data_IF_709326784838
#
_entry.id   IF_709326784838
#
_cell.length_a   1.000
_cell.length_b   1.000
_cell.length_c   1.000
_cell.angle_alpha   90.00
_cell.angle_beta   90.00
_cell.angle_gamma   90.00
#
_symmetry.space_group_name_H-M   'P 1'
#
loop_
_entity.id
_entity.type
_entity.pdbx_description
1 polymer ?
#
# COMPACT_ATOMS: atom_id res chain seq x y z
N UNK A 1 40.90 -0.01 27.10
CA UNK A 1 40.13 -1.30 27.24
C UNK A 1 40.25 -2.66 26.44
N UNK A 2 39.73 -3.62 26.91
CA UNK A 2 40.58 -5.05 26.36
C UNK A 2 40.04 -5.62 24.91
N UNK A 3 41.06 -5.96 23.96
CA UNK A 3 40.15 -6.71 22.75
C UNK A 3 39.63 -7.98 23.17
N UNK A 4 38.79 -8.70 22.87
CA UNK A 4 38.70 -10.10 22.78
C UNK A 4 39.41 -10.91 21.07
N UNK A 5 40.89 -11.26 21.38
CA UNK A 5 41.22 -12.39 20.53
C UNK A 5 41.06 -13.78 21.20
N UNK A 6 40.03 -14.98 20.85
CA UNK A 6 39.89 -15.94 20.81
C UNK A 6 40.29 -16.82 19.73
N UNK A 7 41.70 -17.25 19.98
CA UNK A 7 42.00 -18.70 19.26
C UNK A 7 41.18 -19.71 19.81
N UNK A 8 40.91 -20.59 19.23
CA UNK A 8 40.48 -22.11 19.04
C UNK A 8 40.42 -22.40 18.06
N UNK A 9 41.45 -23.41 17.32
CA UNK A 9 41.17 -24.76 16.55
C UNK A 9 40.02 -26.03 16.57
N UNK A 10 39.05 -26.53 16.99
CA UNK A 10 38.56 -27.64 16.47
C UNK A 10 38.24 -28.34 15.63
N UNK A 11 38.55 -29.65 15.41
CA UNK A 11 38.16 -30.63 14.49
C UNK A 11 36.94 -30.95 14.77
N UNK A 12 35.97 -30.87 13.16
CA UNK A 12 35.00 -31.39 13.28
C UNK A 12 34.69 -32.87 13.13
N UNK A 13 34.43 -33.82 14.18
CA UNK A 13 33.75 -35.27 13.47
C UNK A 13 32.53 -34.75 12.80
N UNK A 14 32.22 -35.55 11.82
CA UNK A 14 31.18 -35.41 10.99
C UNK A 14 30.15 -36.76 11.31
N UNK A 15 29.03 -36.55 11.75
CA UNK A 15 28.15 -37.50 11.80
C UNK A 15 26.96 -37.49 11.16
N UNK A 16 27.02 -39.05 10.76
CA UNK A 16 26.04 -38.67 9.23
C UNK A 16 24.79 -38.65 9.04
N UNK A 17 24.25 -37.76 8.26
CA UNK A 17 22.77 -36.84 8.28
C UNK A 17 21.72 -37.98 8.25
N UNK A 18 20.43 -37.56 8.65
CA UNK A 18 19.11 -38.40 8.59
C UNK A 18 18.35 -38.06 7.00
N UNK A 19 17.57 -38.68 6.89
CA UNK A 19 17.37 -38.30 5.55
C UNK A 19 16.64 -36.49 5.68
N UNK A 20 17.01 -35.68 4.34
CA UNK A 20 16.71 -34.16 4.44
C UNK A 20 15.61 -34.33 2.88
N UNK A 21 14.23 -33.78 3.55
CA UNK A 21 13.37 -33.31 2.28
C UNK A 21 13.96 -32.95 1.51
N UNK A 22 13.04 -32.61 0.06
CA UNK A 22 13.42 -31.62 -0.61
C UNK A 22 13.80 -30.06 -0.52
N UNK A 23 15.26 -29.79 -0.83
CA UNK A 23 15.81 -28.40 -0.82
C UNK A 23 16.73 -28.17 -2.25
N UNK A 24 16.29 -26.68 -1.90
CA UNK A 24 16.83 -26.28 -3.21
C UNK A 24 18.67 -25.92 -2.63
N UNK A 25 19.65 -26.23 -3.75
CA UNK A 25 20.69 -26.16 -3.33
C UNK A 25 21.18 -24.39 -3.19
N UNK A 26 21.78 -23.99 -2.50
CA UNK A 26 22.30 -22.50 -2.23
C UNK A 26 23.42 -22.50 -3.47
N UNK A 27 23.67 -23.70 -4.19
CA UNK A 27 24.65 -23.62 -5.32
C UNK A 27 23.98 -23.36 -6.46
N UNK A 28 22.65 -23.31 -6.57
CA UNK A 28 21.90 -23.21 -8.13
C UNK A 28 21.61 -22.10 -8.66
N UNK A 29 22.76 -22.28 -9.46
CA UNK A 29 23.04 -20.98 -10.32
C UNK A 29 22.70 -19.51 -9.80
N UNK A 30 24.35 -18.69 -8.96
CA UNK A 30 23.78 -17.63 -8.95
C UNK A 30 23.96 -16.50 -9.70
N UNK A 31 22.88 -16.04 -10.34
CA UNK A 31 22.60 -15.23 -11.33
C UNK A 31 23.24 -13.98 -10.96
N UNK A 32 24.25 -14.22 -12.05
CA UNK A 32 25.76 -12.74 -12.02
C UNK A 32 24.96 -11.13 -12.03
N UNK A 33 24.95 -10.64 -10.70
CA UNK A 33 24.46 -9.64 -10.28
C UNK A 33 25.51 -8.66 -11.18
N UNK A 34 24.97 -7.99 -12.07
CA UNK A 34 25.10 -6.60 -12.73
C UNK A 34 24.34 -5.36 -11.91
N UNK A 35 24.94 -4.94 -11.48
CA UNK A 35 24.23 -3.60 -10.19
C UNK A 35 24.28 -2.06 -11.25
N UNK A 36 24.57 -2.44 -13.09
CA UNK A 36 25.05 -1.39 -13.58
C UNK A 36 23.73 -1.59 -15.29
N UNK A 37 22.61 -1.48 -14.94
CA UNK A 37 21.63 -1.16 -16.21
C UNK A 37 19.77 -0.97 -15.27
N UNK A 38 19.80 -0.01 -15.27
CA UNK A 38 18.69 1.17 -15.16
C UNK A 38 18.32 1.35 -16.82
N UNK A 39 17.78 0.47 -17.09
CA UNK A 39 17.31 0.05 -18.53
C UNK A 39 15.61 0.08 -18.10
N UNK A 40 14.45 0.89 -18.20
CA UNK A 40 13.15 0.87 -18.44
C UNK A 40 12.53 -0.07 -19.04
N UNK A 41 12.45 -1.72 -18.96
CA UNK A 41 12.01 -2.48 -19.16
C UNK A 41 10.01 -2.41 -18.55
N UNK A 42 9.19 -1.70 -19.47
CA UNK A 42 8.09 -1.67 -18.92
C UNK A 42 7.60 -3.24 -18.69
N UNK A 43 7.21 -3.38 -17.56
CA UNK A 43 6.28 -4.30 -16.84
C UNK A 43 5.48 -5.37 -17.27
N UNK A 44 5.74 -6.53 -18.33
CA UNK A 44 4.58 -6.82 -18.93
C UNK A 44 3.34 -7.37 -18.17
N UNK A 45 1.96 -7.15 -18.36
CA UNK A 45 1.07 -7.99 -17.82
C UNK A 45 1.26 -9.34 -17.45
N UNK A 46 2.27 -9.99 -17.85
CA UNK A 46 2.04 -11.41 -18.47
C UNK A 46 3.26 -12.07 -16.93
N UNK A 47 4.03 -11.78 -16.27
CA UNK A 47 4.40 -12.11 -15.17
C UNK A 47 4.06 -13.05 -14.06
N UNK A 48 2.56 -11.31 -13.65
CA UNK A 48 1.27 -11.86 -12.56
C UNK A 48 0.49 -13.01 -12.56
N UNK A 49 0.27 -13.53 -14.21
CA UNK A 49 -0.42 -14.66 -14.77
C UNK A 49 0.30 -15.84 -14.56
N UNK A 50 1.65 -15.61 -15.44
CA UNK A 50 2.64 -16.37 -15.05
C UNK A 50 3.13 -17.51 -13.39
N UNK A 51 2.76 -15.86 -12.50
CA UNK A 51 2.92 -16.65 -11.06
C UNK A 51 1.54 -17.10 -10.34
N UNK A 52 0.16 -16.77 -11.09
CA UNK A 52 -0.76 -17.98 -10.70
C UNK A 52 -0.83 -19.28 -11.33
N UNK A 53 -0.52 -19.37 -12.87
CA UNK A 53 -0.17 -20.73 -13.13
C UNK A 53 0.62 -21.66 -12.50
N UNK A 54 1.50 -20.93 -12.07
CA UNK A 54 2.61 -21.72 -11.39
C UNK A 54 2.43 -22.50 -9.96
N UNK A 55 1.68 -21.07 -9.58
CA UNK A 55 0.92 -21.74 -7.91
C UNK A 55 0.18 -22.58 -7.74
N UNK A 56 -0.89 -22.50 -8.93
CA UNK A 56 -1.94 -23.83 -9.10
C UNK A 56 -1.02 -25.37 -9.48
N UNK A 57 -0.07 -24.89 -10.43
CA UNK A 57 0.52 -25.91 -11.00
C UNK A 57 1.97 -26.59 -9.57
N UNK A 58 2.02 -25.82 -8.82
CA UNK A 58 3.10 -26.61 -7.36
C UNK A 58 2.05 -26.97 -6.43
N UNK A 59 0.64 -26.49 -6.33
CA UNK A 59 -0.01 -26.78 -5.37
C UNK A 59 -0.96 -27.99 -5.23
N UNK A 60 -0.73 -28.67 -3.75
CA UNK A 60 -1.65 -29.63 -3.99
C UNK A 60 -3.23 -29.19 -3.14
N UNK A 61 -4.41 -30.38 -3.36
CA UNK A 61 -5.68 -30.05 -2.64
C UNK A 61 -5.93 -31.12 -1.69
N UNK A 62 -6.05 -30.29 -0.55
CA UNK A 62 -6.17 -28.77 0.08
C UNK A 62 -4.69 -28.56 0.53
N UNK A 63 -4.37 -26.79 0.36
CA UNK A 63 -2.92 -26.94 0.49
C UNK A 63 -3.21 -26.86 2.31
N UNK A 64 -1.51 -27.33 2.89
CA UNK A 64 -1.70 -27.15 4.24
C UNK A 64 -1.00 -26.22 4.90
N UNK A 65 -1.40 -25.92 6.09
CA UNK A 65 -1.36 -24.69 6.35
C UNK A 65 0.44 -24.65 7.33
N UNK A 66 0.92 -23.26 7.38
CA UNK A 66 2.19 -22.87 7.39
C UNK A 66 2.09 -23.51 9.19
N UNK A 67 2.83 -23.93 9.59
CA UNK A 67 3.65 -23.53 11.11
C UNK A 67 4.18 -22.05 11.30
N UNK A 68 4.64 -21.37 10.54
CA UNK A 68 5.06 -19.99 10.80
C UNK A 68 3.63 -19.16 10.61
N UNK A 69 3.28 -18.40 11.26
CA UNK A 69 2.34 -16.81 11.03
C UNK A 69 2.99 -16.33 9.32
N UNK A 70 1.65 -16.15 8.95
CA UNK A 70 2.24 -14.93 8.10
C UNK A 70 1.84 -13.19 8.43
N UNK A 71 3.25 -12.73 8.54
CA UNK A 71 2.70 -11.49 8.93
C UNK A 71 3.67 -10.13 7.72
N UNK A 72 3.01 -9.45 7.84
CA UNK A 72 3.09 -8.16 6.94
C UNK A 72 4.22 -7.30 7.51
N UNK A 73 5.08 -6.70 6.79
CA UNK A 73 5.90 -5.35 7.20
C UNK A 73 4.68 -4.39 7.84
N UNK A 74 3.88 -4.02 7.59
CA UNK A 74 3.29 -2.82 8.25
C UNK A 74 2.50 -3.60 9.38
N UNK A 75 2.62 -4.63 10.02
CA UNK A 75 1.96 -5.15 11.30
C UNK A 75 3.15 -4.93 11.74
N UNK A 76 4.34 -4.71 11.71
CA UNK A 76 5.43 -4.74 12.36
C UNK A 76 5.26 -3.61 13.39
N UNK A 77 5.52 -3.78 14.93
CA UNK A 77 5.49 -2.85 15.53
C UNK A 77 6.61 -1.47 15.48
N UNK A 78 6.40 -0.55 15.47
CA UNK A 78 7.80 0.75 15.74
C UNK A 78 8.11 0.80 17.17
N UNK A 79 9.67 0.55 17.00
CA UNK A 79 10.43 0.93 18.14
C UNK A 79 11.35 2.20 18.34
N UNK A 80 11.35 3.33 18.86
CA UNK A 80 12.34 4.38 19.20
C UNK A 80 13.82 3.83 19.97
N UNK A 81 14.05 3.21 20.33
CA UNK A 81 14.73 2.36 21.34
C UNK A 81 15.62 0.72 20.49
N UNK A 82 17.00 0.55 19.91
CA UNK A 82 17.26 -0.77 20.30
C UNK A 82 17.36 -1.20 21.38
N UNK A 83 17.26 -2.22 21.48
CA UNK A 83 17.45 -3.54 22.46
C UNK A 83 18.63 -3.45 22.59
N UNK A 84 18.98 -3.54 24.45
CA UNK A 84 20.59 -3.54 25.05
C UNK A 84 21.13 -4.66 24.66
N UNK A 85 22.33 -4.55 24.53
CA UNK A 85 23.39 -6.21 24.02
C UNK A 85 23.41 -7.02 25.11
N UNK A 86 23.05 -8.32 24.94
CA UNK A 86 22.58 -9.19 26.10
C UNK A 86 24.63 -9.32 26.67
N UNK A 87 24.26 -9.61 27.92
CA UNK A 87 25.71 -9.94 29.40
C UNK A 87 25.90 -11.17 28.64
N UNK A 88 25.41 -12.16 28.34
CA UNK A 88 25.31 -13.63 28.30
C UNK A 88 24.93 -13.83 27.28
N UNK A 89 25.44 -14.86 26.30
CA UNK A 89 25.63 -15.46 25.11
C UNK A 89 25.10 -17.23 25.48
N UNK A 90 23.92 -16.82 26.12
CA UNK A 90 23.01 -18.12 25.93
C UNK A 90 22.10 -17.71 24.95
N UNK A 91 21.70 -19.27 24.22
CA UNK A 91 20.70 -19.79 23.20
C UNK A 91 19.39 -18.54 23.52
N UNK A 92 18.73 -18.52 24.32
CA UNK A 92 17.85 -17.57 24.96
C UNK A 92 17.53 -16.13 24.83
N UNK A 93 18.92 -15.88 24.96
CA UNK A 93 19.26 -14.17 25.27
C UNK A 93 19.65 -13.85 24.11
N UNK A 94 20.67 -14.36 23.00
CA UNK A 94 20.84 -13.99 21.64
C UNK A 94 19.94 -14.27 20.79
N UNK A 95 18.79 -14.94 20.58
CA UNK A 95 17.64 -15.08 20.34
C UNK A 95 16.75 -13.92 20.33
N UNK A 96 16.47 -13.46 21.59
CA UNK A 96 15.56 -12.48 22.25
C UNK A 96 16.03 -11.10 21.94
N UNK A 97 17.41 -11.40 21.66
CA UNK A 97 17.76 -9.81 21.33
C UNK A 97 18.04 -9.75 20.03
N UNK A 98 18.56 -10.54 19.45
CA UNK A 98 17.69 -10.81 17.90
C UNK A 98 16.72 -10.35 17.04
N UNK A 99 15.82 -11.12 17.67
CA UNK A 99 14.11 -10.96 17.62
C UNK A 99 13.71 -9.35 17.78
N UNK A 100 14.46 -8.73 18.57
CA UNK A 100 13.88 -7.57 18.94
C UNK A 100 14.72 -6.70 18.08
N UNK A 101 15.95 -6.72 17.22
CA UNK A 101 16.70 -5.77 16.41
C UNK A 101 15.33 -6.44 14.64
N UNK A 102 15.07 -7.33 14.90
CA UNK A 102 14.34 -7.94 13.60
C UNK A 102 12.95 -8.04 13.12
N UNK A 103 12.26 -8.11 14.35
CA UNK A 103 10.70 -7.43 14.16
C UNK A 103 10.07 -6.20 15.43
N UNK A 104 10.88 -5.42 14.92
CA UNK A 104 10.74 -4.04 15.09
C UNK A 104 10.90 -3.13 13.79
N UNK A 105 10.28 -2.15 13.42
CA UNK A 105 10.31 -1.41 12.68
C UNK A 105 11.44 -0.02 13.63
N UNK A 106 12.30 0.12 13.05
CA UNK A 106 13.20 1.25 13.18
C UNK A 106 13.93 2.22 12.60
N UNK A 107 13.59 3.35 12.95
CA UNK A 107 14.53 4.49 12.17
C UNK A 107 15.15 4.07 11.12
N UNK A 108 15.04 4.33 10.17
CA UNK A 108 16.30 3.97 8.91
C UNK A 108 17.61 4.56 9.26
N UNK A 109 17.98 5.44 10.29
CA UNK A 109 18.95 5.57 10.58
C UNK A 109 19.87 5.10 11.50
N UNK A 110 18.94 3.64 11.97
CA UNK A 110 19.52 2.67 12.84
C UNK A 110 19.67 1.29 12.30
N UNK A 111 19.17 1.48 10.61
CA UNK A 111 19.56 -0.04 10.41
C UNK A 111 20.90 -0.14 9.73
N UNK A 112 22.25 0.60 9.71
CA UNK A 112 23.19 -0.22 9.80
C UNK A 112 23.96 -1.19 10.96
N UNK A 113 23.60 -0.35 11.58
CA UNK A 113 24.10 -0.79 13.35
C UNK A 113 23.35 -1.66 13.77
N UNK A 114 21.93 -2.04 13.08
CA UNK A 114 21.29 -3.20 13.36
C UNK A 114 21.39 -4.42 12.15
N UNK A 115 21.70 -4.20 10.92
CA UNK A 115 22.54 -5.21 9.83
C UNK A 115 23.70 -5.67 10.74
N UNK A 116 24.98 -5.02 10.95
CA UNK A 116 25.88 -5.09 11.65
C UNK A 116 26.00 -6.73 12.73
N UNK A 117 24.96 -5.86 13.49
CA UNK A 117 24.63 -6.40 14.98
C UNK A 117 23.88 -7.75 14.45
N UNK A 118 23.16 -8.10 14.24
CA UNK A 118 22.69 -9.20 13.39
C UNK A 118 23.63 -10.38 12.73
N UNK A 119 24.46 -9.86 11.73
CA UNK A 119 25.35 -10.32 11.19
C UNK A 119 26.89 -10.95 11.75
N UNK A 120 26.89 -9.94 12.99
CA UNK A 120 28.02 -10.55 14.05
C UNK A 120 27.32 -11.27 14.42
N UNK A 121 26.35 -11.71 14.79
CA UNK A 121 25.35 -12.71 15.82
C UNK A 121 25.54 -14.06 14.72
N UNK A 122 25.15 -13.65 13.22
CA UNK A 122 25.11 -15.10 12.91
C UNK A 122 26.61 -15.47 12.30
N UNK A 123 27.35 -14.48 12.33
CA UNK A 123 28.65 -15.37 12.05
C UNK A 123 29.72 -15.72 13.68
N UNK A 124 29.42 -15.26 14.77
CA UNK A 124 30.32 -15.10 15.76
C UNK A 124 29.45 -16.58 16.28
N UNK A 125 28.08 -16.60 16.57
CA UNK A 125 27.12 -17.87 17.24
C UNK A 125 25.78 -18.38 16.61
N UNK A 126 26.32 -18.98 15.39
CA UNK A 126 25.65 -19.62 14.13
C UNK A 126 24.70 -20.70 15.17
N UNK A 127 25.74 -21.44 15.92
CA UNK A 127 24.82 -23.15 16.98
C UNK A 127 24.15 -22.10 17.50
N UNK A 128 24.00 -21.15 18.59
CA UNK A 128 22.98 -20.41 19.33
C UNK A 128 21.75 -20.41 18.73
N UNK A 129 20.98 -19.45 17.47
CA UNK A 129 20.44 -19.21 16.48
C UNK A 129 19.21 -20.03 16.25
N UNK A 130 18.02 -20.19 17.06
CA UNK A 130 17.24 -20.90 16.82
C UNK A 130 16.22 -21.23 15.06
N UNK A 131 16.05 -22.26 14.35
CA UNK A 131 15.50 -21.83 13.04
C UNK A 131 14.83 -20.73 12.65
N UNK A 132 13.60 -20.66 13.64
CA UNK A 132 12.89 -19.36 13.78
C UNK A 132 13.65 -18.25 13.72
N UNK A 133 14.42 -17.74 14.58
CA UNK A 133 15.46 -16.72 14.11
C UNK A 133 15.60 -16.49 13.05
N UNK A 134 16.42 -17.39 12.56
CA UNK A 134 17.31 -17.42 11.36
C UNK A 134 16.37 -16.90 10.07
N UNK A 135 14.38 -17.39 9.77
CA UNK A 135 13.89 -17.34 9.48
C UNK A 135 13.28 -15.34 9.39
N UNK A 136 13.09 -15.44 11.10
CA UNK A 136 13.26 -13.64 11.17
C UNK A 136 14.10 -12.56 10.55
N UNK A 137 15.65 -13.21 10.83
CA UNK A 137 16.42 -12.47 9.85
C UNK A 137 16.24 -12.57 8.82
N UNK A 138 16.18 -13.67 7.59
CA UNK A 138 15.94 -13.67 6.26
C UNK A 138 15.16 -12.78 5.78
N UNK A 139 13.87 -12.69 6.87
CA UNK A 139 12.85 -12.19 6.58
C UNK A 139 13.22 -10.14 6.40
N UNK A 140 13.63 -9.47 7.67
CA UNK A 140 14.33 -8.76 7.49
C UNK A 140 15.58 -8.51 6.06
N UNK A 141 16.31 -9.35 5.93
CA UNK A 141 17.02 -8.61 4.88
C UNK A 141 16.69 -9.17 3.12
N UNK A 142 15.00 -9.86 3.41
CA UNK A 142 14.60 -9.87 2.11
C UNK A 142 13.68 -8.48 2.19
N UNK A 143 12.74 -7.98 3.12
CA UNK A 143 12.21 -6.77 2.76
C UNK A 143 13.40 -5.56 2.88
N UNK A 144 14.52 -5.31 2.95
CA UNK A 144 15.84 -4.45 2.85
C UNK A 144 16.31 -4.76 0.90
N UNK A 145 15.72 -5.17 0.47
CA UNK A 145 16.57 -5.79 -0.81
C UNK A 145 17.64 -6.45 -0.89
N UNK A 146 18.32 -7.45 0.37
CA UNK A 146 19.65 -7.45 0.68
C UNK A 146 19.68 -9.18 0.50
N UNK A 147 19.43 -9.31 -0.57
CA UNK A 147 19.62 -11.06 -1.34
C UNK A 147 20.81 -11.48 -1.18
N UNK A 148 21.53 -10.86 -1.55
CA UNK A 148 23.53 -11.43 -1.42
C UNK A 148 23.44 -12.14 0.18
N UNK A 149 23.05 -10.87 1.16
CA UNK A 149 23.36 -11.57 2.65
C UNK A 149 22.36 -12.22 3.21
N UNK A 150 21.24 -12.71 2.34
CA UNK A 150 20.16 -13.54 2.62
C UNK A 150 20.75 -15.13 2.08
N UNK A 151 21.60 -15.13 0.99
CA UNK A 151 22.11 -16.45 0.35
C UNK A 151 23.72 -16.61 1.54
N UNK A 152 24.32 -16.06 1.69
CA UNK A 152 25.13 -15.69 3.25
C UNK A 152 24.67 -16.56 4.48
N UNK A 153 23.32 -15.59 4.97
CA UNK A 153 23.17 -16.30 6.50
C UNK A 153 22.34 -17.53 6.13
N UNK A 154 21.66 -18.32 5.43
CA UNK A 154 21.32 -19.58 4.76
C UNK A 154 22.43 -20.27 4.87
N UNK A 155 23.85 -20.16 4.30
CA UNK A 155 25.02 -21.13 4.07
C UNK A 155 25.61 -21.38 5.50
N UNK A 156 25.69 -19.85 6.04
CA UNK A 156 26.09 -20.20 7.05
C UNK A 156 25.41 -21.38 8.10
N UNK A 157 24.13 -20.66 8.38
CA UNK A 157 23.21 -21.69 9.01
C UNK A 157 23.06 -23.04 8.40
N UNK A 158 23.27 -23.17 7.52
CA UNK A 158 23.12 -24.60 6.89
C UNK A 158 24.50 -25.15 6.85
N UNK A 159 25.51 -24.46 7.36
CA UNK A 159 27.08 -25.56 7.78
C UNK A 159 27.25 -25.54 8.97
N UNK A 160 26.30 -24.40 10.37
CA UNK A 160 27.06 -24.88 11.41
C UNK A 160 25.59 -25.44 12.24
N UNK A 161 24.32 -25.80 11.78
CA UNK A 161 23.08 -26.31 12.26
C UNK A 161 22.56 -27.55 11.45
N UNK A 162 21.41 -28.31 12.37
CA UNK A 162 21.37 -29.40 11.01
C UNK A 162 19.60 -28.43 10.20
N UNK A 163 19.54 -27.73 10.42
CA UNK A 163 18.04 -26.56 9.89
C UNK A 163 18.53 -26.75 8.13
N UNK A 164 17.68 -27.09 7.61
CA UNK A 164 17.38 -26.95 6.23
C UNK A 164 16.57 -25.97 5.30
N UNK A 165 17.00 -24.95 4.37
CA UNK A 165 16.37 -24.07 3.47
C UNK A 165 15.45 -24.90 2.75
N UNK A 166 14.16 -24.95 3.78
CA UNK A 166 12.61 -25.40 3.25
C UNK A 166 11.55 -24.43 2.70
N UNK A 167 10.57 -24.86 2.98
CA UNK A 167 9.32 -23.57 2.37
C UNK A 167 9.16 -22.58 2.71
N UNK A 168 9.37 -22.56 4.31
CA UNK A 168 8.73 -21.35 4.92
C UNK A 168 10.60 -19.84 4.62
N UNK A 169 11.79 -20.59 4.46
CA UNK A 169 12.85 -19.38 3.70
C UNK A 169 12.50 -19.28 3.06
N UNK A 170 11.87 -20.28 1.57
CA UNK A 170 11.45 -19.68 -0.05
C UNK A 170 10.32 -19.20 0.14
N UNK A 171 9.73 -19.06 1.09
CA UNK A 171 8.22 -17.90 1.25
C UNK A 171 8.14 -16.79 1.64
N UNK A 172 9.33 -16.84 2.51
CA UNK A 172 10.40 -15.25 2.76
C UNK A 172 10.45 -14.85 2.09
N UNK A 173 11.16 -15.43 1.14
CA UNK A 173 12.01 -15.02 -0.19
C UNK A 173 11.25 -14.39 -1.16
N UNK A 174 9.86 -15.15 -1.66
CA UNK A 174 8.92 -14.51 -1.81
C UNK A 174 8.29 -13.20 -1.89
N UNK A 175 8.28 -13.12 -0.62
CA UNK A 175 7.69 -12.05 0.36
C UNK A 175 8.15 -10.52 -0.32
N UNK A 176 7.22 -9.16 -0.31
CA UNK A 176 7.49 -8.27 -0.38
C UNK A 176 8.75 -7.20 0.06
N UNK A 177 9.15 -6.56 -0.84
CA UNK A 177 10.55 -5.82 -0.56
C UNK A 177 10.12 -4.11 -0.53
N UNK A 178 10.84 -3.48 0.08
CA UNK A 178 11.08 -1.85 0.31
C UNK A 178 11.62 -1.20 -1.95
N UNK A 179 10.58 -1.69 -1.96
CA UNK A 179 11.16 -0.82 -3.57
C UNK A 179 10.18 -1.50 -4.84
N UNK A 180 10.38 -1.20 -6.14
CA UNK A 180 9.66 -1.91 -7.64
C UNK A 180 9.61 -3.59 -7.25
N UNK A 181 8.52 -3.92 -6.93
CA UNK A 181 8.24 -4.96 -7.22
C UNK A 181 8.59 -5.88 -8.78
N UNK A 182 9.90 -6.67 -8.38
CA UNK A 182 10.46 -7.68 -9.49
C UNK A 182 9.64 -9.09 -9.61
N UNK A 183 8.72 -9.31 -10.63
CA UNK A 183 7.97 -10.20 -10.53
C UNK A 183 9.02 -11.40 -11.28
N UNK A 184 9.80 -11.12 -12.19
CA UNK A 184 10.81 -12.37 -13.00
C UNK A 184 11.60 -12.61 -11.82
N UNK A 185 12.16 -12.66 -11.05
CA UNK A 185 12.32 -13.26 -10.13
C UNK A 185 11.93 -14.36 -9.00
N UNK A 186 10.10 -13.54 -9.21
CA UNK A 186 9.45 -14.66 -8.55
C UNK A 186 9.17 -15.71 -8.96
N UNK A 187 8.70 -15.44 -10.71
CA UNK A 187 8.58 -16.62 -11.49
C UNK A 187 9.49 -17.68 -11.38
N UNK A 188 10.74 -17.25 -11.45
CA UNK A 188 12.31 -17.71 -11.50
C UNK A 188 12.37 -18.75 -9.76
N UNK A 189 12.06 -18.19 -8.97
CA UNK A 189 11.77 -18.82 -7.68
C UNK A 189 10.81 -19.97 -7.48
N UNK A 190 9.47 -19.43 -7.84
CA UNK A 190 8.75 -20.61 -7.99
C UNK A 190 9.06 -21.89 -9.09
N UNK A 191 9.39 -21.51 -10.45
CA UNK A 191 9.97 -22.36 -11.10
C UNK A 191 11.25 -23.39 -10.18
N UNK A 192 12.07 -23.12 -9.29
CA UNK A 192 12.99 -23.74 -8.82
C UNK A 192 12.21 -24.64 -7.79
N UNK A 193 10.93 -23.88 -7.25
CA UNK A 193 10.48 -24.52 -6.29
C UNK A 193 10.05 -26.29 -6.89
N UNK A 194 9.44 -25.90 -7.84
CA UNK A 194 8.50 -26.81 -8.74
C UNK A 194 9.38 -27.94 -9.22
N UNK A 195 10.63 -27.64 -9.82
CA UNK A 195 11.91 -28.33 -10.07
C UNK A 195 12.40 -29.46 -8.57
N UNK A 196 12.41 -28.16 -7.65
CA UNK A 196 12.78 -28.92 -6.52
C UNK A 196 11.57 -30.16 -5.85
N UNK A 197 10.30 -30.20 -6.54
CA UNK A 197 9.48 -30.87 -5.56
C UNK A 197 8.82 -30.44 -4.44
N UNK A 198 9.02 -28.93 -4.06
CA UNK A 198 8.65 -28.78 -2.88
C UNK A 198 7.26 -28.62 -2.79
N UNK A 199 6.72 -28.95 -1.75
CA UNK A 199 5.19 -28.93 -1.59
C UNK A 199 5.00 -27.27 -0.90
N UNK A 200 4.42 -26.98 -1.33
CA UNK A 200 4.25 -25.55 -1.05
C UNK A 200 2.54 -25.25 0.29
N UNK A 201 2.75 -24.48 1.00
CA UNK A 201 1.66 -24.33 1.98
C UNK A 201 0.96 -22.48 1.67
N UNK A 202 -0.03 -22.12 2.57
CA UNK A 202 -0.62 -21.43 2.54
C UNK A 202 0.18 -20.14 2.65
N UNK A 203 1.20 -19.83 3.37
CA UNK A 203 2.17 -18.48 3.50
C UNK A 203 2.80 -18.02 2.05
N UNK A 204 2.77 -19.32 1.26
CA UNK A 204 3.14 -19.31 -0.19
C UNK A 204 2.14 -18.15 -0.87
N UNK A 205 0.52 -18.95 -0.68
CA UNK A 205 -0.11 -17.69 -1.45
C UNK A 205 -0.69 -16.55 -0.77
N UNK A 206 -0.19 -16.40 0.00
CA UNK A 206 -0.25 -14.93 0.94
C UNK A 206 1.11 -13.80 0.43
N UNK A 207 2.07 -14.57 0.75
CA UNK A 207 3.72 -14.13 -0.22
C UNK A 207 3.17 -13.52 -1.62
N UNK A 208 2.86 -14.52 -2.47
CA UNK A 208 2.62 -14.04 -3.62
C UNK A 208 1.52 -13.25 -3.63
N UNK A 209 0.43 -13.30 -3.54
CA UNK A 209 -0.76 -12.71 -3.76
C UNK A 209 -0.10 -11.39 -3.37
N UNK A 210 0.44 -10.86 -2.43
CA UNK A 210 1.04 -9.76 -1.92
C UNK A 210 1.61 -8.89 -2.84
N UNK A 211 2.67 -9.53 -4.00
CA UNK A 211 3.37 -9.04 -5.22
C UNK A 211 2.13 -9.38 -6.08
N UNK A 212 1.60 -9.15 -6.42
CA UNK A 212 0.90 -9.13 -7.73
C UNK A 212 0.72 -8.03 -7.93
N UNK A 213 0.37 -7.33 -9.45
CA UNK A 213 0.27 -5.75 -9.62
C UNK A 213 -0.85 -5.68 -10.35
N UNK A 214 -1.60 -6.86 -11.16
CA UNK A 214 -2.77 -6.39 -11.27
C UNK A 214 -4.03 -6.73 -10.10
N UNK A 215 -5.26 -6.05 -10.73
CA UNK A 215 -6.61 -6.70 -10.00
C UNK A 215 -6.83 -7.98 -10.69
N UNK A 216 -7.08 -8.31 -11.82
CA UNK A 216 -7.21 -9.40 -12.57
C UNK A 216 -6.31 -10.93 -12.02
N UNK A 217 -4.98 -10.77 -11.72
CA UNK A 217 -4.39 -11.38 -11.55
C UNK A 217 -4.65 -11.71 -9.82
N UNK A 218 -4.97 -11.16 -8.75
CA UNK A 218 -5.49 -11.03 -7.53
C UNK A 218 -6.67 -11.58 -7.82
N UNK A 219 -7.47 -11.50 -8.48
CA UNK A 219 -8.90 -12.35 -8.73
C UNK A 219 -8.64 -13.70 -8.44
N UNK A 220 -7.79 -13.69 -10.03
CA UNK A 220 -7.01 -15.37 -10.11
C UNK A 220 -7.13 -15.82 -8.94
N UNK A 221 -5.92 -15.38 -8.37
CA UNK A 221 -5.36 -15.84 -7.24
C UNK A 221 -6.08 -16.11 -5.66
N UNK A 222 -7.32 -15.39 -5.50
CA UNK A 222 -7.91 -15.29 -4.78
C UNK A 222 -9.27 -16.65 -4.98
N UNK A 223 -9.39 -16.89 -6.53
CA UNK A 223 -10.18 -17.67 -6.81
C UNK A 223 -9.43 -19.31 -6.54
N UNK A 224 -8.03 -19.12 -6.98
CA UNK A 224 -7.27 -20.59 -6.77
C UNK A 224 -7.21 -20.67 -5.42
N UNK A 225 -7.03 -19.88 -4.19
CA UNK A 225 -7.04 -19.82 -3.27
C UNK A 225 -8.65 -20.85 -2.06
N UNK A 226 -9.47 -20.21 -2.54
CA UNK A 226 -10.56 -20.59 -2.51
C UNK A 226 -11.04 -22.19 -3.09
N UNK A 227 -10.73 -22.62 -4.17
CA UNK A 227 -10.34 -23.61 -4.57
C UNK A 227 -9.46 -25.17 -4.21
N UNK A 228 -8.16 -24.15 -3.18
CA UNK A 228 -7.48 -24.93 -2.62
C UNK A 228 -7.82 -24.76 -1.11
N UNK A 229 -8.55 -24.33 -0.54
CA UNK A 229 -8.71 -24.17 0.81
C UNK A 229 -8.55 -23.49 1.26
N UNK A 230 -7.56 -22.66 0.94
CA UNK A 230 -6.58 -21.46 1.62
C UNK A 230 -7.72 -20.33 2.58
N UNK A 231 -7.46 -20.01 3.38
CA UNK A 231 -8.30 -18.85 4.35
C UNK A 231 -7.75 -17.90 3.53
N UNK A 232 -8.70 -16.78 3.60
CA UNK A 232 -8.17 -15.31 2.93
C UNK A 232 -7.77 -14.28 4.48
N UNK A 233 -8.41 -14.85 5.65
CA UNK A 233 -7.86 -13.93 6.45
C UNK A 233 -7.17 -13.36 6.70
N UNK A 234 -5.63 -13.62 6.28
CA UNK A 234 -4.44 -13.17 6.89
C UNK A 234 -3.81 -12.33 5.75
N UNK A 235 -4.83 -12.04 4.56
CA UNK A 235 -4.37 -11.07 3.59
C UNK A 235 -5.80 -10.34 3.12
N UNK A 236 -7.28 -10.46 3.98
CA UNK A 236 -8.47 -9.77 4.22
C UNK A 236 -8.27 -8.64 3.36
N UNK A 237 -7.91 -7.60 4.70
CA UNK A 237 -8.01 -6.11 4.28
C UNK A 237 -7.29 -5.78 2.31
N UNK A 238 -6.42 -6.47 1.87
CA UNK A 238 -5.79 -6.21 0.89
C UNK A 238 -6.76 -6.93 -0.15
N UNK A 239 -7.43 -7.97 0.18
CA UNK A 239 -8.25 -8.67 -0.90
C UNK A 239 -9.10 -7.99 -1.34
N UNK A 240 -10.27 -7.34 0.61
CA UNK A 240 -11.44 -6.33 0.04
C UNK A 240 -11.32 -5.10 -0.74
N UNK A 241 -9.61 -5.09 -0.65
CA UNK A 241 -9.80 -3.51 -1.60
C UNK A 241 -9.67 -3.94 -2.91
N UNK A 242 -9.15 -4.98 -3.67
CA UNK A 242 -9.00 -5.37 -4.50
C UNK A 242 -10.41 -5.99 -5.40
N UNK A 243 -10.90 -6.81 -4.52
CA UNK A 243 -12.56 -7.21 -4.75
C UNK A 243 -13.79 -5.88 -4.74
N UNK A 244 -13.32 -4.76 -4.14
CA UNK A 244 -14.31 -4.16 -4.21
C UNK A 244 -14.83 -2.90 -5.59
N UNK A 245 -13.52 -3.11 -6.20
CA UNK A 245 -13.91 -2.15 -7.66
C UNK A 245 -14.59 -3.85 -8.87
N UNK A 246 -14.49 -4.92 -8.34
CA UNK A 246 -14.64 -6.25 -9.25
C UNK A 246 -16.17 -6.73 -8.53
N UNK A 247 -16.31 -6.82 -7.35
CA UNK A 247 -17.90 -7.60 -7.24
C UNK A 247 -19.09 -6.64 -7.34
N UNK A 248 -19.71 -6.75 -7.84
CA UNK A 248 -21.18 -6.22 -7.09
C UNK A 248 -21.25 -5.81 -5.46
N UNK A 249 -22.43 -4.95 -5.13
CA UNK A 249 -22.86 -4.85 -3.49
C UNK A 249 -22.59 -5.90 -3.54
N UNK A 250 -23.66 -6.85 -3.05
CA UNK A 250 -24.14 -8.04 -2.94
C UNK A 250 -23.05 -8.91 -3.30
N UNK A 251 -22.05 -9.34 -3.74
CA UNK A 251 -21.08 -10.45 -4.08
C UNK A 251 -19.98 -9.87 -3.02
N UNK A 252 -20.11 -8.88 -2.59
CA UNK A 252 -18.74 -7.98 -1.48
C UNK A 252 -19.66 -8.13 -0.13
N UNK A 253 -20.81 -7.93 -0.10
CA UNK A 253 -20.80 -7.71 1.40
C UNK A 253 -21.52 -9.23 1.71
N UNK A 254 -21.54 -10.34 0.52
CA UNK A 254 -21.49 -11.49 1.35
C UNK A 254 -20.15 -12.44 2.02
N UNK A 255 -18.72 -11.63 0.70
CA UNK A 255 -17.67 -12.35 0.85
C UNK A 255 -16.95 -11.56 2.56
N UNK A 256 -17.46 -10.39 2.50
CA UNK A 256 -17.06 -9.67 4.20
C UNK A 256 -17.75 -10.38 5.18
N UNK A 257 -19.43 -11.22 4.79
CA UNK A 257 -19.83 -11.88 6.14
C UNK A 257 -19.22 -12.79 6.02
N UNK A 258 -18.73 -13.65 5.31
CA UNK A 258 -18.37 -15.52 5.32
C UNK A 258 -17.27 -15.08 5.67
N UNK A 259 -16.24 -13.96 6.15
CA UNK A 259 -15.11 -13.85 7.13
C UNK A 259 -15.22 -13.31 8.16
N UNK A 260 -16.32 -12.70 8.53
CA UNK A 260 -16.97 -12.44 10.32
C UNK A 260 -16.77 -10.80 9.86
N UNK A 261 -16.61 -10.15 9.06
CA UNK A 261 -16.88 -8.80 8.87
C UNK A 261 -18.48 -8.66 8.37
N UNK A 262 -18.69 -8.03 10.12
CA UNK A 262 -20.71 -7.78 10.53
C UNK A 262 -20.38 -6.00 10.96
N UNK A 263 -21.55 -5.84 11.37
CA UNK A 263 -21.96 -4.72 11.67
C UNK A 263 -21.13 -4.53 13.06
N UNK A 264 -21.08 -5.02 13.81
CA UNK A 264 -20.36 -5.00 14.91
C UNK A 264 -18.80 -5.21 15.01
N UNK A 265 -18.19 -6.06 14.07
CA UNK A 265 -16.54 -5.62 13.43
C UNK A 265 -16.26 -5.31 12.39
N UNK A 266 -16.98 -4.33 11.67
CA UNK A 266 -16.76 -3.59 10.38
C UNK A 266 -15.68 -2.08 11.45
N UNK A 267 -14.66 -2.31 10.30
CA UNK A 267 -13.49 -1.01 10.77
C UNK A 267 -14.26 -0.31 9.88
N UNK A 268 -12.97 1.14 10.07
CA UNK A 268 -13.26 2.17 9.18
C UNK A 268 -13.10 1.87 8.24
N UNK A 269 -12.02 0.71 8.02
CA UNK A 269 -10.93 0.38 6.47
C UNK A 269 -11.79 -0.42 5.53
N UNK A 270 -13.03 -1.31 6.26
CA UNK A 270 -13.88 -2.23 5.65
C UNK A 270 -15.27 -1.29 5.25
N UNK A 271 -15.60 -0.44 5.90
CA UNK A 271 -16.95 0.62 5.40
C UNK A 271 -16.21 1.65 4.44
N UNK A 272 -14.94 2.14 4.52
CA UNK A 272 -14.40 2.84 3.21
C UNK A 272 -14.23 2.21 2.05
N UNK A 273 -13.80 0.80 2.16
CA UNK A 273 -13.89 -0.15 0.84
C UNK A 273 -15.18 -0.60 0.84
N UNK A 274 -16.34 -0.44 1.68
CA UNK A 274 -17.77 -0.69 1.01
C UNK A 274 -18.12 0.42 0.49
N UNK A 275 -18.27 1.56 0.68
CA UNK A 275 -17.93 2.92 -0.26
C UNK A 275 -17.19 2.62 -1.68
N UNK A 276 -16.17 2.62 -1.51
CA UNK A 276 -15.49 2.31 -2.94
C UNK A 276 -16.37 1.30 -3.78
N UNK A 277 -16.58 0.75 -3.52
CA UNK A 277 -17.61 -0.56 -3.92
C UNK A 277 -18.74 -0.01 -4.29
N UNK A 278 -19.62 0.33 -4.31
CA UNK A 278 -21.11 1.40 -4.10
C UNK A 278 -20.67 2.07 -5.14
N UNK A 279 -19.74 2.93 -5.38
CA UNK A 279 -19.29 4.18 -6.16
C UNK A 279 -18.66 3.72 -7.44
N UNK A 280 -18.00 2.31 -7.28
CA UNK A 280 -17.40 1.92 -8.48
C UNK A 280 -19.08 1.25 -9.33
N UNK A 281 -19.85 0.61 -8.75
CA UNK A 281 -20.91 0.31 -9.20
C UNK A 281 -21.93 1.49 -9.49
N UNK A 282 -21.70 2.49 -9.41
CA UNK A 282 -22.39 3.54 -9.89
C UNK A 282 -23.40 4.69 -8.97
N UNK A 283 -23.53 3.75 -7.41
CA UNK A 283 -24.66 3.82 -7.03
C UNK A 283 -23.58 5.02 -5.72
N UNK A 284 -24.18 6.24 -6.01
CA UNK A 284 -22.99 7.31 -5.25
C UNK A 284 -24.39 7.61 -3.88
N UNK A 285 -25.71 7.62 -4.73
CA UNK A 285 -26.90 7.92 -2.92
C UNK A 285 -26.39 6.50 -2.01
N UNK A 286 -26.67 5.24 -2.89
CA UNK A 286 -26.63 4.50 -1.76
C UNK A 286 -25.42 4.01 -0.97
N UNK A 287 -24.02 4.44 -1.50
CA UNK A 287 -22.65 4.71 -0.94
C UNK A 287 -23.09 5.73 0.09
N UNK A 288 -23.35 7.11 -0.16
CA UNK A 288 -23.48 8.02 1.13
C UNK A 288 -24.62 7.67 2.34
N UNK A 289 -25.75 6.63 1.59
CA UNK A 289 -26.85 6.58 2.70
C UNK A 289 -26.51 5.15 3.73
N UNK A 290 -25.56 4.55 3.13
CA UNK A 290 -24.25 3.02 3.57
C UNK A 290 -23.22 3.89 4.53
N UNK A 291 -22.90 4.57 4.17
CA UNK A 291 -21.76 5.49 5.13
C UNK A 291 -22.70 6.07 6.48
N UNK A 292 -23.29 7.00 5.76
CA UNK A 292 -24.36 8.31 6.91
C UNK A 292 -25.18 6.57 8.03
N UNK A 293 -25.23 5.51 7.54
CA UNK A 293 -26.16 4.67 8.77
C UNK A 293 -25.37 4.13 9.09
N UNK A 294 -23.82 3.58 9.04
CA UNK A 294 -23.00 3.13 9.70
C UNK A 294 -22.37 4.29 10.65
N UNK A 295 -22.16 5.36 10.32
CA UNK A 295 -21.82 6.55 11.17
C UNK A 295 -22.85 7.07 12.34
N UNK A 296 -23.79 6.28 11.85
CA UNK A 296 -24.93 7.36 13.17
C UNK A 296 -25.35 6.50 13.57
N UNK A 297 -25.06 4.75 13.82
CA UNK A 297 -25.43 4.04 14.68
C UNK A 297 -24.74 3.75 15.81
N UNK A 298 -24.66 3.94 16.98
CA UNK A 298 -24.23 4.14 18.24
C UNK A 298 -23.54 2.49 18.39
N UNK A 299 -23.91 1.78 17.86
CA UNK A 299 -23.54 0.04 18.05
C UNK A 299 -22.10 -0.03 16.98
N UNK A 300 -22.18 0.87 16.04
CA UNK A 300 -21.12 0.31 14.99
C UNK A 300 -19.78 0.99 15.27
N UNK A 301 -19.02 0.44 14.89
CA UNK A 301 -17.31 0.73 15.39
C UNK A 301 -16.79 1.30 14.46
N UNK A 302 -17.05 1.38 13.34
CA UNK A 302 -16.89 1.78 12.31
C UNK A 302 -17.86 3.45 12.42
N UNK A 303 -16.79 4.58 11.96
CA UNK A 303 -17.12 6.04 11.91
C UNK A 303 -16.52 6.50 10.76
N UNK A 304 -16.98 7.68 9.89
CA UNK A 304 -16.53 8.38 8.73
C UNK A 304 -15.50 9.20 9.10
N UNK A 305 -14.97 9.08 8.14
CA UNK A 305 -13.05 9.94 8.62
C UNK A 305 -12.93 10.57 7.54
N UNK A 306 -11.39 11.39 7.72
CA UNK A 306 -11.09 12.14 6.35
C UNK A 306 -10.93 11.06 5.24
N UNK A 307 -10.50 10.10 5.49
CA UNK A 307 -10.36 8.84 4.46
C UNK A 307 -11.63 8.65 3.22
N UNK A 308 -12.66 8.53 4.40
CA UNK A 308 -13.94 8.42 3.81
C UNK A 308 -14.46 9.67 2.47
N UNK A 309 -14.11 10.33 3.22
CA UNK A 309 -14.70 12.08 2.37
C UNK A 309 -13.55 12.19 1.41
N UNK A 310 -12.27 11.58 1.37
CA UNK A 310 -11.63 11.42 0.17
C UNK A 310 -11.92 10.64 -0.49
N UNK A 311 -12.47 9.79 -0.71
CA UNK A 311 -12.91 8.53 -1.12
C UNK A 311 -13.93 8.87 -1.98
N UNK A 312 -14.96 9.94 -2.18
CA UNK A 312 -15.95 10.62 -2.47
C UNK A 312 -15.74 11.74 -3.40
N UNK A 313 -14.70 12.74 -2.41
CA UNK A 313 -13.94 13.76 -2.94
C UNK A 313 -13.29 13.19 -4.55
N UNK A 314 -12.60 12.11 -4.37
CA UNK A 314 -11.63 11.79 -6.02
C UNK A 314 -12.65 10.77 -6.61
N UNK A 315 -13.53 10.39 -6.40
CA UNK A 315 -14.76 10.12 -7.22
C UNK A 315 -15.43 11.40 -7.85
N UNK A 316 -16.02 12.07 -6.93
CA UNK A 316 -16.79 13.65 -8.40
C UNK A 316 -15.88 14.31 -9.26
N UNK A 317 -14.31 14.09 -8.28
CA UNK A 317 -13.06 14.98 -9.54
C UNK A 317 -13.00 13.81 -11.16
N UNK A 318 -12.61 12.57 -10.62
CA UNK A 318 -12.75 11.90 -11.55
C UNK A 318 -14.08 12.15 -12.71
N UNK A 319 -15.21 12.25 -12.21
CA UNK A 319 -16.35 12.55 -13.27
C UNK A 319 -16.53 13.69 -13.66
N UNK A 320 -15.58 14.59 -13.11
CA UNK A 320 -15.69 16.06 -13.39
C UNK A 320 -16.75 16.99 -12.63
N UNK A 321 -17.17 16.43 -11.33
CA UNK A 321 -18.49 16.74 -10.88
C UNK A 321 -17.92 17.60 -9.40
N UNK A 322 -17.01 18.25 -9.84
CA UNK A 322 -16.09 19.34 -8.33
C UNK A 322 -17.13 19.75 -7.39
N UNK A 323 -18.70 20.04 -8.29
CA UNK A 323 -19.83 21.25 -7.66
C UNK A 323 -20.16 19.76 -6.30
N UNK A 324 -20.11 18.98 -6.45
CA UNK A 324 -20.48 17.36 -5.53
C UNK A 324 -19.35 18.10 -4.54
N UNK A 325 -17.98 17.99 -4.96
CA UNK A 325 -16.74 17.87 -3.53
C UNK A 325 -17.13 19.12 -2.53
N UNK A 326 -17.73 20.57 -2.96
CA UNK A 326 -17.88 21.50 -2.02
C UNK A 326 -19.25 21.01 -1.43
N UNK A 327 -20.02 20.55 -2.37
CA UNK A 327 -21.49 20.64 -1.59
C UNK A 327 -21.75 18.65 -0.32
N UNK A 328 -20.74 18.00 -0.70
CA UNK A 328 -20.25 16.56 0.21
C UNK A 328 -19.40 17.15 1.03
N UNK A 329 -18.46 18.46 0.83
CA UNK A 329 -17.54 18.70 2.23
C UNK A 329 -18.57 19.32 3.24
N UNK A 330 -19.59 20.18 2.50
CA UNK A 330 -20.79 20.74 3.86
C UNK A 330 -21.46 19.46 4.69
N UNK A 331 -22.00 18.90 3.73
CA UNK A 331 -22.94 17.32 4.59
C UNK A 331 -21.83 16.73 5.30
N UNK A 332 -20.73 16.55 4.89
CA UNK A 332 -19.65 15.73 5.51
C UNK A 332 -19.47 16.40 7.15
N UNK A 333 -19.18 17.80 6.88
CA UNK A 333 -18.88 18.15 8.31
C UNK A 333 -19.96 18.21 9.03
N UNK A 334 -21.44 18.68 8.27
CA UNK A 334 -22.42 18.43 9.37
C UNK A 334 -22.71 17.60 9.81
N UNK A 335 -22.88 15.78 9.15
CA UNK A 335 -23.01 14.91 9.57
C UNK A 335 -22.06 14.49 10.39
N UNK A 336 -20.44 14.53 10.20
CA UNK A 336 -19.71 13.89 11.19
C UNK A 336 -19.04 14.97 11.97
N UNK A 337 -19.09 16.35 11.80
CA UNK A 337 -17.93 17.07 12.45
C UNK A 337 -16.44 16.53 12.26
N UNK A 338 -16.44 16.10 11.12
CA UNK A 338 -15.02 16.04 10.84
C UNK A 338 -14.69 16.85 10.28
N UNK A 339 -13.76 18.01 10.07
CA UNK A 339 -13.06 18.97 9.70
C UNK A 339 -12.02 18.62 8.40
N UNK A 340 -13.07 18.47 7.21
CA UNK A 340 -12.20 18.07 5.86
C UNK A 340 -11.71 19.08 4.50
N UNK A 341 -11.94 20.48 5.13
CA UNK A 341 -11.31 21.71 4.31
C UNK A 341 -10.22 21.44 3.79
N UNK A 342 -9.40 21.36 4.76
CA UNK A 342 -7.93 21.09 4.43
C UNK A 342 -7.84 19.52 2.83
N UNK A 343 -8.74 19.09 3.23
CA UNK A 343 -8.84 17.91 2.39
C UNK A 343 -9.12 17.67 1.16
N UNK A 344 -9.85 18.71 1.27
CA UNK A 344 -11.20 19.61 -0.19
C UNK A 344 -9.97 20.22 -0.77
N UNK A 345 -8.89 21.26 -0.41
CA UNK A 345 -8.60 22.32 -0.75
C UNK A 345 -6.96 21.12 -1.42
N UNK A 346 -6.48 20.25 -1.04
CA UNK A 346 -5.23 19.44 -1.14
C UNK A 346 -5.85 18.15 -2.47
N UNK A 347 -7.31 18.16 -2.31
CA UNK A 347 -8.00 17.57 -3.49
C UNK A 347 -8.09 18.09 -4.91
N UNK A 348 -8.72 19.65 -4.49
CA UNK A 348 -8.61 20.20 -5.74
C UNK A 348 -7.15 20.45 -5.95
N UNK A 349 -6.90 20.92 -5.37
CA UNK A 349 -5.50 21.30 -6.14
C UNK A 349 -4.42 20.27 -6.53
N UNK A 350 -4.45 19.20 -6.18
CA UNK A 350 -3.21 17.94 -6.33
C UNK A 350 -3.63 17.20 -7.90
N UNK A 351 -5.51 17.02 -7.78
CA UNK A 351 -6.02 16.41 -8.84
C UNK A 351 -7.46 16.71 -9.60
N UNK A 352 -7.66 17.85 -9.53
CA UNK A 352 -8.49 19.15 -10.35
C UNK A 352 -7.71 20.44 -10.51
N UNK A 353 -7.34 21.20 -10.23
CA UNK A 353 -7.09 22.27 -10.47
C UNK A 353 -5.32 22.65 -11.72
N UNK A 354 -4.95 21.22 -11.18
CA UNK A 354 -3.22 21.04 -11.79
C UNK A 354 -3.35 19.84 -13.41
N UNK A 355 -4.79 19.93 -13.53
CA UNK A 355 -4.83 19.09 -14.66
C UNK A 355 -6.54 19.24 -15.39
N UNK A 356 -6.92 20.22 -15.00
CA UNK A 356 -8.13 20.87 -15.70
C UNK A 356 -7.82 22.17 -16.78
N UNK A 357 -8.45 21.97 -17.76
CA UNK A 357 -9.26 23.19 -18.64
C UNK A 357 -9.34 24.70 -18.05
N UNK A 358 -8.08 25.44 -17.60
CA UNK A 358 -8.91 26.34 -17.49
C UNK A 358 -10.14 27.20 -17.44
N UNK A 359 -10.74 27.77 -16.66
CA UNK A 359 -12.04 28.46 -16.76
C UNK A 359 -11.97 30.13 -16.26
N UNK A 360 -12.78 30.49 -16.26
CA UNK A 360 -12.26 32.29 -15.94
C UNK A 360 -12.00 32.36 -14.42
N UNK A 361 -12.81 31.72 -13.67
CA UNK A 361 -12.38 31.73 -12.22
C UNK A 361 -11.28 30.88 -11.51
N UNK A 362 -10.26 30.36 -12.72
CA UNK A 362 -9.56 29.54 -12.02
C UNK A 362 -8.65 30.17 -11.44
N UNK A 363 -8.27 31.24 -12.12
CA UNK A 363 -6.97 32.03 -10.80
C UNK A 363 -7.42 32.22 -9.39
N UNK A 364 -8.44 32.43 -9.22
CA UNK A 364 -8.88 33.00 -7.86
C UNK A 364 -9.52 31.82 -7.11
N UNK A 365 -9.96 30.66 -7.37
CA UNK A 365 -10.19 29.09 -7.48
C UNK A 365 -8.84 28.91 -6.63
N UNK A 366 -7.48 28.94 -7.52
CA UNK A 366 -6.74 27.99 -6.97
C UNK A 366 -5.85 28.94 -6.66
N UNK A 367 -5.54 30.20 -6.36
CA UNK A 367 -5.33 31.31 -4.76
C UNK A 367 -6.06 30.47 -3.29
N UNK A 368 -6.90 30.77 -3.67
CA UNK A 368 -8.02 30.53 -2.55
C UNK A 368 -7.57 29.29 -2.12
N UNK A 369 -7.18 28.28 -2.81
CA UNK A 369 -7.09 26.25 -2.49
C UNK A 369 -5.59 26.23 -2.01
N UNK A 370 -4.47 27.41 -2.27
CA UNK A 370 -3.20 26.97 -1.65
C UNK A 370 -3.18 27.61 -0.81
N UNK A 371 -3.71 29.32 -0.61
CA UNK A 371 -4.25 29.42 1.15
C UNK A 371 -4.38 28.53 2.17
N UNK A 372 -5.53 27.85 1.80
CA UNK A 372 -6.10 26.65 2.56
C UNK A 372 -5.19 25.61 2.96
N UNK A 373 -4.41 25.43 1.89
CA UNK A 373 -3.10 24.50 2.06
C UNK A 373 -2.38 24.91 2.95
N UNK A 374 -1.72 26.28 2.26
CA UNK A 374 -0.28 27.00 3.71
C UNK A 374 -1.17 27.13 4.66
N UNK A 375 -2.57 27.34 5.27
CA UNK A 375 -2.45 27.39 6.90
C UNK A 375 -2.05 26.25 7.59
N UNK A 376 -1.93 25.05 6.98
CA UNK A 376 -1.30 23.48 7.29
C UNK A 376 0.03 23.89 7.53
N UNK A 377 0.48 22.85 8.55
CA UNK A 377 2.13 23.08 8.53
C UNK A 377 2.48 22.30 8.03
N UNK A 378 1.78 21.08 6.68
CA UNK A 378 2.51 20.72 5.81
C UNK A 378 2.93 21.45 4.63
N UNK A 379 2.09 22.40 4.09
CA UNK A 379 1.87 23.53 3.19
C UNK A 379 2.05 23.14 1.56
N UNK A 380 1.99 24.02 1.26
CA UNK A 380 1.66 23.32 -0.35
C UNK A 380 2.91 22.81 -0.88
N UNK A 381 2.88 21.84 -1.77
CA UNK A 381 4.11 21.34 -2.20
C UNK A 381 4.45 21.98 -3.53
N UNK A 382 6.34 22.12 -3.59
CA UNK A 382 6.73 22.94 -4.66
C UNK A 382 6.43 22.13 -5.95
N UNK A 383 6.44 20.56 -6.33
CA UNK A 383 6.23 20.30 -7.28
C UNK A 383 4.53 20.53 -7.80
N UNK A 384 3.72 20.64 -6.79
CA UNK A 384 2.03 21.36 -7.17
C UNK A 384 1.91 22.36 -7.95
N UNK A 385 2.71 23.45 -7.24
CA UNK A 385 2.75 24.62 -7.25
C UNK A 385 3.61 25.05 -8.81
N UNK A 386 4.45 23.99 -8.92
CA UNK A 386 5.32 24.54 -10.03
C UNK A 386 4.07 23.69 -11.21
N UNK A 387 3.23 22.72 -11.15
CA UNK A 387 2.12 22.37 -12.45
C UNK A 387 0.93 23.12 -12.62
N UNK A 388 0.77 24.38 -11.83
CA UNK A 388 -0.25 25.29 -11.35
C UNK A 388 0.41 26.35 -12.48
N UNK A 389 1.67 26.89 -12.05
CA UNK A 389 2.39 27.79 -12.32
C UNK A 389 2.41 27.30 -14.17
N UNK A 390 2.54 26.33 -14.30
CA UNK A 390 3.03 25.79 -15.87
C UNK A 390 1.36 25.87 -16.91
N UNK A 391 0.53 25.45 -15.93
CA UNK A 391 -0.82 25.93 -16.48
C UNK A 391 -0.71 26.87 -17.12
N UNK A 392 -1.15 28.00 -15.97
CA UNK A 392 -1.15 29.09 -15.66
C UNK A 392 -0.57 29.85 -16.97
N UNK A 393 0.27 29.58 -17.38
CA UNK A 393 1.61 29.70 -18.30
C UNK A 393 0.86 29.11 -19.71
N UNK A 394 0.31 27.88 -19.68
CA UNK A 394 -0.29 27.59 -21.42
C UNK A 394 -1.71 28.25 -21.47
N UNK A 395 -2.72 28.67 -20.58
CA UNK A 395 -3.77 29.22 -20.69
C UNK A 395 -3.55 30.92 -21.17
N UNK A 396 -2.18 31.33 -21.00
CA UNK A 396 -1.91 32.89 -21.51
C UNK A 396 -2.01 33.57 -20.31
N UNK A 397 -2.34 33.09 -18.69
CA UNK A 397 -1.93 33.76 -17.65
C UNK A 397 -1.09 34.13 -16.97
N UNK A 398 -0.21 35.34 -17.77
CA UNK A 398 0.95 36.18 -17.60
C UNK A 398 1.30 36.50 -16.19
N UNK A 399 2.57 36.00 -15.09
CA UNK A 399 2.78 36.05 -14.25
C UNK A 399 1.87 35.79 -12.42
N UNK A 400 1.34 34.92 -13.09
CA UNK A 400 0.26 33.68 -12.13
C UNK A 400 0.96 33.44 -10.96
N UNK A 401 0.82 34.38 -9.84
CA UNK A 401 1.26 33.37 -8.51
C UNK A 401 0.23 32.91 -7.58
N UNK A 402 0.06 31.52 -7.51
CA UNK A 402 -0.26 30.58 -6.90
C UNK A 402 -0.74 31.03 -5.05
N UNK A 403 0.79 31.72 -4.73
CA UNK A 403 0.44 31.87 -3.51
C UNK A 403 -0.24 33.72 -3.16
N UNK A 404 -0.47 34.59 -4.16
CA UNK A 404 -1.18 35.54 -4.23
C UNK A 404 -2.44 35.80 -4.09
N UNK A 405 -2.65 34.95 -2.72
CA UNK A 405 -3.93 34.91 -2.40
C UNK A 405 -4.79 36.24 -1.86
N UNK A 406 -5.77 36.83 -2.38
CA UNK A 406 -6.83 38.02 -2.39
C UNK A 406 -7.93 37.88 -0.81
N UNK A 407 -8.71 39.39 -0.41
CA UNK A 407 -9.51 38.90 -0.14
C UNK A 407 -10.64 38.35 -1.12
N UNK A 408 -10.76 39.02 -2.03
CA UNK A 408 -11.77 38.78 -2.95
C UNK A 408 -11.52 36.91 -3.16
N UNK A 409 -10.56 36.78 -3.46
CA UNK A 409 -9.79 35.07 -3.38
C UNK A 409 -10.89 34.44 -2.48
N UNK A 410 -10.62 34.98 -1.44
CA UNK A 410 -11.25 34.16 0.10
C UNK A 410 -12.91 34.03 -0.28
N UNK A 411 -13.29 35.29 -0.19
CA UNK A 411 -14.84 35.79 -0.26
C UNK A 411 -15.29 34.56 -1.29
N UNK A 412 -14.64 34.47 -2.78
CA UNK A 412 -14.49 33.78 -3.78
C UNK A 412 -14.88 32.44 -3.17
N UNK A 413 -14.28 32.11 -3.04
CA UNK A 413 -14.40 30.22 -1.64
C UNK A 413 -15.39 30.17 -0.90
N UNK A 414 -14.97 31.00 0.08
CA UNK A 414 -16.77 31.23 1.34
C UNK A 414 -17.84 31.30 0.38
N UNK A 415 -18.11 31.56 -0.72
CA UNK A 415 -19.61 31.88 -1.59
C UNK A 415 -19.82 30.76 -2.30
N UNK A 416 -18.75 30.05 -2.77
CA UNK A 416 -18.41 29.11 -3.81
C UNK A 416 -19.31 27.42 -2.41
N UNK A 417 -18.74 27.57 -1.09
CA UNK A 417 -18.92 26.92 0.26
C UNK A 417 -20.42 26.95 0.36
N UNK A 418 -20.63 28.34 0.33
CA UNK A 418 -22.36 28.57 0.85
C UNK A 418 -23.35 27.99 0.10
N UNK A 419 -23.10 28.29 -1.54
CA UNK A 419 -23.95 28.17 -2.48
C UNK A 419 -24.10 26.88 -3.30
N UNK A 420 -23.03 26.43 -2.90
CA UNK A 420 -22.75 24.27 -3.72
C UNK A 420 -23.15 23.76 -1.88
N UNK A 421 -24.41 23.67 -1.74
CA UNK A 421 -24.87 22.88 -0.39
C UNK A 421 -25.80 22.77 -0.67
N UNK A 422 -26.29 21.19 -0.32
CA UNK A 422 -27.63 20.66 -0.58
C UNK A 422 -28.60 21.47 0.95
N UNK A 423 -29.71 21.83 0.42
CA UNK A 423 -30.92 22.08 1.62
C UNK A 423 -31.96 21.40 1.61
N UNK A 424 -31.92 21.41 3.18
CA UNK A 424 -33.61 20.46 3.70
C UNK A 424 -32.98 18.63 3.82
N UNK A 425 -31.70 18.26 3.78
CA UNK A 425 -31.00 17.30 4.14
C UNK A 425 -31.80 16.14 2.53
N UNK A 426 -31.94 16.96 1.56
CA UNK A 426 -32.56 16.76 0.17
C UNK A 426 -30.61 16.53 -0.46
N UNK A 427 -30.46 14.92 -0.76
CA UNK A 427 -29.13 15.01 -1.26
C UNK A 427 -29.33 14.52 -2.73
N UNK A 428 -28.79 15.46 -3.72
CA UNK A 428 -29.30 15.49 -5.14
C UNK A 428 -28.26 15.77 -5.90
N UNK A 429 -27.26 14.36 -6.41
CA UNK A 429 -26.08 14.79 -7.08
C UNK A 429 -26.09 15.18 -8.56
N UNK A 430 -27.39 14.95 -9.29
CA UNK A 430 -27.50 15.23 -10.25
C UNK A 430 -27.78 16.59 -10.22
N UNK A 431 -26.87 17.61 -11.20
CA UNK A 431 -26.67 18.72 -11.24
C UNK A 431 -28.24 19.66 -11.51
N UNK A 432 -29.37 19.04 -12.37
CA UNK A 432 -29.94 19.23 -12.81
C UNK A 432 -31.53 19.72 -11.42
N UNK A 433 -31.23 18.74 -10.83
CA UNK A 433 -32.07 18.64 -9.59
C UNK A 433 -31.96 19.69 -8.83
N UNK A 434 -31.07 20.06 -8.71
CA UNK A 434 -30.31 20.99 -7.75
C UNK A 434 -31.33 22.35 -8.15
N UNK A 435 -31.02 23.50 -7.27
CA UNK A 435 -31.78 24.95 -6.87
C UNK A 435 -31.04 25.84 -8.07
N UNK A 436 -31.39 26.67 -8.46
CA UNK A 436 -30.69 27.42 -9.71
C UNK A 436 -29.40 28.40 -8.94
N UNK A 437 -29.49 28.66 -7.77
CA UNK A 437 -28.02 29.22 -7.09
C UNK A 437 -26.83 27.95 -6.57
N UNK A 438 -27.41 26.94 -7.07
CA UNK A 438 -26.70 25.90 -6.76
C UNK A 438 -26.04 25.15 -8.27
N UNK A 439 -26.52 25.58 -9.46
CA UNK A 439 -26.43 25.39 -10.51
C UNK A 439 -25.95 26.65 -11.31
N UNK A 440 -25.98 28.16 -10.85
CA UNK A 440 -25.24 29.20 -11.29
C UNK A 440 -23.78 29.21 -10.75
N UNK A 441 -23.34 28.74 -9.39
CA UNK A 441 -22.46 28.50 -8.67
C UNK A 441 -21.59 27.06 -9.62
N UNK A 442 -22.38 25.89 -9.99
CA UNK A 442 -21.45 25.15 -10.64
C UNK A 442 -20.82 25.06 -12.00
N UNK A 443 -21.30 26.25 -12.53
CA UNK A 443 -21.09 26.66 -13.86
C UNK A 443 -19.84 27.62 -14.00
N UNK A 444 -20.01 28.18 -12.83
CA UNK A 444 -18.60 28.34 -12.72
C UNK A 444 -17.07 28.13 -12.79
N UNK A 445 -17.21 26.54 -12.57
CA UNK A 445 -16.33 25.57 -13.06
C UNK A 445 -16.29 25.24 -14.60
N UNK A 446 -17.07 25.47 -15.74
CA UNK A 446 -17.22 25.38 -16.79
C UNK A 446 -15.82 25.81 -17.62
N UNK A 447 -15.05 25.31 -18.71
CA UNK A 447 -14.17 25.98 -19.20
C UNK A 447 -15.06 26.78 -20.65
N UNK A 448 -14.65 28.27 -20.45
CA UNK A 448 -15.41 28.67 -21.69
C UNK A 448 -14.32 28.21 -23.24
N UNK A 449 -15.01 27.56 -23.78
CA UNK A 449 -14.82 27.20 -24.83
C UNK A 449 -14.15 28.61 -25.95
N UNK A 450 -12.89 29.06 -25.64
CA UNK A 450 -12.24 30.21 -26.59
C UNK A 450 -11.96 28.62 -27.58
N UNK A 451 -11.88 29.17 -28.82
CA UNK A 451 -11.17 29.02 -29.76
C UNK A 451 -9.44 29.04 -29.69
N UNK A 452 -9.08 28.71 -29.59
CA UNK A 452 -7.96 28.73 -28.67
C UNK A 452 -7.02 27.97 -30.66
N UNK A 453 -6.80 28.80 -31.48
CA UNK A 453 -6.39 28.50 -32.39
C UNK A 453 -4.47 28.74 -32.16
N UNK A 454 -4.56 27.33 -31.91
CA UNK A 454 -2.66 26.93 -31.54
C UNK A 454 -2.00 27.36 -32.53
N UNK A 455 -1.24 28.43 -32.80
CA UNK A 455 -0.87 28.74 -34.26
C UNK A 455 0.78 28.17 -34.02
N UNK A 456 0.95 27.34 -35.32
CA UNK A 456 1.80 26.14 -34.92
C UNK A 456 3.38 26.63 -34.75
N UNK A 457 3.56 27.90 -34.93
CA UNK A 457 5.00 28.26 -34.86
C UNK A 457 4.52 29.17 -33.67
N UNK A 458 4.25 28.63 -32.36
CA UNK A 458 4.27 29.27 -31.08
C UNK A 458 5.27 27.85 -30.07
N UNK A 459 5.09 26.94 -30.99
CA UNK A 459 5.78 25.38 -30.69
C UNK A 459 7.60 25.37 -31.34
N UNK A 460 7.95 26.43 -32.48
CA UNK A 460 8.84 26.21 -33.08
C UNK A 460 10.20 27.31 -32.39
#
# INVERSE_FOLDING_TARGET
MRSWRICTRFISTSLPRANSGPSIPLTSKVLSFDESQSSHRLIEPNDSLKIVDLLSSISRKPVKPSQVEYTEYSDIPKRLLLPIVPTSATPLAINNYVKSLVRFRYEDSLRPVIEESVLTVVENLPDLITRQTYLYITAYFQFHRQFFRISKILETMSSNTNFTNDIDFENVRLGFNRGTVDLTKRVERLEMMKEAGMVVNNNTFYHTYRVLNTHDSKVLALKLMTDRKVDHTPILERSSSCLAQYFTVEEFDNYLKEHGIVDKTLTAFYLNTKIVNHLYNGSVIDAWETAKKYHLDSKCPAKLNITSFLIFAQHFIEKKQVYNCFALYNEFVKTTGVQSRFSLALGLANKYLSQCEAFESWPSLTRAVVNEIQKSREGANLSMVNQLKDLAKVHGIKQFDPYGCTESDTEFLESLLDKLKWKDDEIKFDLAENDEEFIKAANLFVPQRSEIKLNPTQFL
#
